data_IF_934401661775
#
_entry.id   IF_934401661775
#
_cell.length_a   1.000
_cell.length_b   1.000
_cell.length_c   1.000
_cell.angle_alpha   90.00
_cell.angle_beta   90.00
_cell.angle_gamma   90.00
#
_symmetry.space_group_name_H-M   'P 1'
#
loop_
_entity.id
_entity.type
_entity.pdbx_description
1 polymer ?
#
# COMPACT_ATOMS: atom_id res chain seq x y z
N UNK A 1 -7.17 -2.59 -2.64
CA UNK A 1 -7.64 -1.62 -1.70
C UNK A 1 -7.84 -0.64 -2.49
N UNK A 2 -6.75 0.09 -3.27
CA UNK A 2 -6.83 1.05 -3.74
C UNK A 2 -8.00 1.56 -5.09
N UNK A 3 -8.27 -0.02 -5.64
CA UNK A 3 -9.17 0.08 -6.73
C UNK A 3 -10.54 0.33 -6.23
N UNK A 4 -10.73 -0.26 -4.70
CA UNK A 4 -12.01 -0.50 -4.40
C UNK A 4 -12.16 1.25 -3.51
N UNK A 5 -11.19 2.05 -3.74
CA UNK A 5 -11.90 3.30 -3.33
C UNK A 5 -11.99 4.19 -4.83
N UNK A 6 -11.19 4.00 -5.74
CA UNK A 6 -11.88 4.57 -7.20
C UNK A 6 -12.82 3.94 -7.18
N UNK A 7 -13.30 2.70 -7.03
CA UNK A 7 -15.06 2.62 -7.68
C UNK A 7 -15.78 2.03 -6.51
N UNK A 8 -15.48 3.07 -5.52
CA UNK A 8 -16.53 3.17 -3.99
C UNK A 8 -17.76 3.52 -4.34
N UNK A 9 -18.27 4.51 -5.23
CA UNK A 9 -19.72 4.53 -5.79
C UNK A 9 -20.95 3.98 -6.49
N UNK A 10 -20.00 2.92 -7.26
CA UNK A 10 -20.37 1.95 -7.79
C UNK A 10 -20.60 0.77 -7.24
N UNK A 11 -19.67 0.55 -6.45
CA UNK A 11 -19.80 -0.97 -5.46
C UNK A 11 -20.82 -0.59 -4.53
N UNK A 12 -20.93 0.99 -3.99
CA UNK A 12 -22.01 0.81 -3.23
C UNK A 12 -23.66 0.96 -4.16
N UNK A 13 -23.99 2.04 -5.12
CA UNK A 13 -24.92 1.66 -6.01
C UNK A 13 -25.47 0.11 -6.22
N UNK A 14 -24.16 -0.41 -6.38
CA UNK A 14 -24.64 -2.08 -7.17
C UNK A 14 -24.83 -3.03 -5.57
N UNK A 15 -25.07 -2.60 -4.55
CA UNK A 15 -24.83 -2.88 -3.36
C UNK A 15 -23.96 -4.32 -2.56
N UNK A 16 -23.14 -3.91 -3.48
CA UNK A 16 -21.63 -4.56 -2.70
C UNK A 16 -21.35 -3.93 -1.32
N UNK A 17 -20.96 -4.88 -0.50
CA UNK A 17 -20.14 -4.70 0.51
C UNK A 17 -18.81 -5.11 1.15
N UNK A 18 -18.46 -4.24 0.52
CA UNK A 18 -16.70 -3.84 0.64
C UNK A 18 -16.30 -2.97 2.01
N UNK A 19 -15.05 -3.61 2.44
CA UNK A 19 -14.78 -2.95 3.54
C UNK A 19 -14.67 -1.21 3.24
N UNK A 20 -14.02 -0.80 2.28
CA UNK A 20 -14.08 0.75 1.56
C UNK A 20 -15.74 0.86 1.96
N UNK A 21 -16.97 0.38 1.56
CA UNK A 21 -18.41 0.48 1.46
C UNK A 21 -18.91 0.67 2.55
N UNK A 22 -18.34 -0.06 3.97
CA UNK A 22 -18.54 -0.47 5.14
C UNK A 22 -18.04 1.39 6.08
N UNK A 23 -16.48 1.36 5.48
CA UNK A 23 -16.09 2.42 6.09
C UNK A 23 -16.27 3.62 5.75
N UNK A 24 -16.82 3.83 4.19
CA UNK A 24 -16.95 5.37 3.88
C UNK A 24 -15.51 5.87 3.06
N UNK A 25 -16.34 6.84 2.05
CA UNK A 25 -14.95 7.69 2.00
C UNK A 25 -13.61 7.96 2.45
N UNK A 26 -13.88 9.16 3.61
CA UNK A 26 -13.00 9.24 4.35
C UNK A 26 -11.90 8.02 4.98
N UNK A 27 -12.69 7.27 5.66
CA UNK A 27 -11.48 5.81 6.00
C UNK A 27 -10.75 5.19 5.12
N UNK A 28 -11.27 5.25 3.37
CA UNK A 28 -10.51 4.23 2.70
C UNK A 28 -9.98 4.62 2.55
N UNK A 29 -8.74 5.90 2.42
CA UNK A 29 -7.81 6.24 2.17
C UNK A 29 -6.64 5.99 3.13
N UNK A 30 -7.05 5.97 4.70
CA UNK A 30 -6.33 5.50 6.09
C UNK A 30 -6.40 4.47 5.73
N UNK A 31 -6.77 3.21 5.13
CA UNK A 31 -6.16 1.70 5.00
C UNK A 31 -5.64 1.51 4.16
N UNK A 32 -5.31 2.36 3.45
CA UNK A 32 -4.19 2.04 2.15
C UNK A 32 -3.46 2.59 2.81
N UNK A 33 -3.07 3.71 3.48
CA UNK A 33 -1.98 3.97 4.01
C UNK A 33 -1.28 3.11 5.69
N UNK A 34 -2.29 2.79 6.11
CA UNK A 34 -2.30 2.12 7.15
C UNK A 34 -1.41 0.85 6.51
N UNK A 35 -1.78 0.24 5.49
CA UNK A 35 -1.45 -1.35 5.07
C UNK A 35 0.02 -0.85 4.72
N UNK A 36 0.05 -0.11 3.67
CA UNK A 36 1.25 0.13 3.22
C UNK A 36 2.37 0.78 4.14
N UNK A 37 1.91 1.71 5.12
CA UNK A 37 3.31 1.77 6.40
C UNK A 37 3.53 0.98 7.27
N UNK A 38 2.54 0.01 7.72
CA UNK A 38 2.25 -1.28 8.11
C UNK A 38 3.65 -2.29 7.88
N UNK A 39 3.89 -2.25 6.27
CA UNK A 39 4.10 -3.53 5.46
C UNK A 39 6.00 -3.01 6.04
N UNK A 40 6.15 -1.57 5.97
CA UNK A 40 7.56 -1.17 5.92
C UNK A 40 7.98 -1.22 8.05
N UNK A 41 6.95 -0.58 8.29
CA UNK A 41 7.01 -1.23 9.84
C UNK A 41 7.57 -2.41 10.34
N UNK A 42 6.61 -3.41 9.43
CA UNK A 42 6.98 -4.71 10.02
C UNK A 42 8.15 -5.76 9.45
N UNK A 43 8.70 -4.64 7.86
CA UNK A 43 9.89 -5.21 7.89
C UNK A 43 11.06 -4.99 8.78
N UNK A 44 11.26 -3.40 8.81
CA UNK A 44 12.02 -3.10 10.10
C UNK A 44 11.69 -3.96 11.56
N UNK A 45 10.68 -4.52 12.27
CA UNK A 45 10.40 -5.14 13.39
C UNK A 45 10.95 -6.56 13.10
N UNK A 46 10.73 -7.06 11.67
CA UNK A 46 11.36 -8.47 11.32
C UNK A 46 13.12 -8.48 11.03
N UNK A 47 13.33 -7.15 10.73
CA UNK A 47 15.00 -7.07 11.51
C UNK A 47 15.53 -7.04 12.63
N UNK A 48 14.83 -6.25 13.94
CA UNK A 48 15.20 -6.37 14.70
C UNK A 48 14.93 -7.66 15.82
N UNK A 49 13.61 -8.43 14.89
CA UNK A 49 13.69 -9.80 15.94
C UNK A 49 14.74 -10.80 15.08
N UNK A 50 14.82 -10.65 13.81
CA UNK A 50 15.85 -11.72 13.29
C UNK A 50 17.01 -11.46 12.76
N UNK A 51 17.57 -10.72 13.40
CA UNK A 51 19.38 -9.87 12.65
C UNK A 51 19.38 -9.94 10.93
N UNK A 52 18.26 -10.52 10.25
CA UNK A 52 18.55 -10.05 8.88
C UNK A 52 18.62 -9.06 8.05
N UNK A 53 19.52 -8.55 7.84
CA UNK A 53 20.06 -7.32 6.85
C UNK A 53 19.38 -7.17 6.10
N UNK A 54 19.17 -7.70 5.14
CA UNK A 54 18.16 -7.76 3.86
C UNK A 54 16.94 -7.50 4.35
N UNK A 55 16.01 -7.73 5.00
CA UNK A 55 15.29 -7.64 5.36
C UNK A 55 14.80 -5.69 5.52
N UNK A 56 15.45 -5.02 5.60
CA UNK A 56 15.97 -3.90 5.09
C UNK A 56 15.64 -3.10 3.85
N UNK A 57 16.04 -3.83 3.18
CA UNK A 57 16.26 -3.53 1.46
C UNK A 57 14.91 -2.88 1.14
N UNK A 58 13.74 -3.45 1.22
CA UNK A 58 12.46 -2.42 1.30
C UNK A 58 12.10 -1.29 1.30
N UNK A 59 12.82 -0.69 2.71
CA UNK A 59 13.40 0.89 2.89
C UNK A 59 13.98 1.75 1.22
N UNK A 60 14.61 1.17 0.55
CA UNK A 60 14.83 1.94 -0.48
C UNK A 60 13.82 2.18 -1.72
N UNK A 61 12.57 1.24 -1.42
CA UNK A 61 11.45 1.64 -2.04
C UNK A 61 10.38 3.19 -1.63
N UNK A 62 11.25 3.58 -0.19
CA UNK A 62 10.17 4.25 0.70
C UNK A 62 10.01 5.78 -0.19
N UNK A 63 10.96 6.35 -1.10
CA UNK A 63 10.76 7.43 -1.77
C UNK A 63 9.87 7.16 -2.63
N UNK A 64 9.76 6.32 -3.69
CA UNK A 64 8.70 6.08 -4.99
C UNK A 64 7.43 5.55 -3.92
N UNK A 65 7.23 5.41 -2.94
CA UNK A 65 6.33 4.93 -2.40
C UNK A 65 5.73 5.88 -1.64
N UNK A 66 6.23 7.11 -1.21
CA UNK A 66 5.41 8.37 -0.85
C UNK A 66 5.38 9.34 -2.10
N UNK A 67 6.12 9.46 -3.13
CA UNK A 67 5.70 10.03 -4.47
C UNK A 67 4.64 9.29 -4.96
N UNK A 68 4.09 8.63 -5.59
CA UNK A 68 3.08 7.81 -5.52
C UNK A 68 2.00 8.14 -4.66
N UNK A 69 2.09 7.66 -3.91
CA UNK A 69 0.99 8.47 -2.43
C UNK A 69 0.76 9.65 -2.52
N UNK A 70 1.54 10.53 -2.42
CA UNK A 70 1.20 11.95 -2.63
C UNK A 70 0.37 12.36 -3.95
N UNK A 71 0.70 11.67 -5.33
CA UNK A 71 0.23 11.43 -6.54
C UNK A 71 -1.16 10.98 -6.23
N UNK A 72 -1.60 9.72 -5.65
CA UNK A 72 -2.77 9.74 -5.52
C UNK A 72 -3.69 10.48 -5.10
N UNK A 73 -3.27 11.23 -3.70
CA UNK A 73 -4.21 12.06 -3.40
C UNK A 73 -4.39 13.33 -4.37
N UNK A 74 -3.28 13.66 -5.19
CA UNK A 74 -3.85 14.70 -6.21
C UNK A 74 -4.74 14.33 -7.06
N UNK A 75 -4.26 13.19 -7.62
CA UNK A 75 -5.57 12.80 -8.89
C UNK A 75 -6.54 12.31 -8.26
N UNK A 76 -6.86 12.10 -7.00
CA UNK A 76 -7.98 11.80 -6.47
C UNK A 76 -8.51 10.01 -6.61
N UNK A 77 -8.05 9.21 -6.77
CA UNK A 77 -7.15 7.68 -6.51
C UNK A 77 -8.11 7.40 -8.11
N UNK A 78 -7.86 8.05 -9.13
CA UNK A 78 -7.67 7.36 -10.39
C UNK A 78 -7.42 6.75 -11.06
N UNK A 79 -5.45 6.83 -10.60
CA UNK A 79 -4.32 6.18 -10.96
C UNK A 79 -4.44 5.08 -9.65
N UNK A 80 -5.20 4.58 -8.70
CA UNK A 80 -5.66 3.98 -7.33
C UNK A 80 -4.94 2.52 -7.96
N UNK A 81 -4.97 1.97 -8.82
CA UNK A 81 -4.38 0.04 -9.05
C UNK A 81 -3.02 0.31 -9.55
N UNK A 82 -3.09 1.45 -9.94
CA UNK A 82 -1.97 1.62 -11.44
C UNK A 82 -0.63 2.20 -10.25
N UNK A 83 -0.63 2.86 -9.56
CA UNK A 83 0.54 3.34 -8.36
C UNK A 83 0.91 2.51 -7.00
N UNK A 84 -0.56 2.17 -6.79
CA UNK A 84 -0.65 1.06 -5.50
C UNK A 84 0.44 -0.15 -6.05
N UNK A 85 0.19 -0.76 -7.23
CA UNK A 85 0.42 -2.14 -7.33
C UNK A 85 2.32 -1.54 -8.01
N UNK A 86 2.60 -0.45 -8.44
CA UNK A 86 3.86 -0.25 -8.26
C UNK A 86 4.35 -0.14 -7.28
N UNK A 87 4.12 0.45 -6.31
CA UNK A 87 5.12 0.12 -5.01
C UNK A 87 4.74 -0.88 -4.15
N UNK A 88 3.98 -1.77 -4.84
CA UNK A 88 3.85 -3.08 -4.27
C UNK A 88 5.00 -4.23 -4.68
N UNK A 89 4.80 -4.08 -5.95
CA UNK A 89 5.98 -5.19 -6.77
C UNK A 89 7.23 -4.60 -6.46
N UNK A 90 7.87 -3.32 -6.14
CA UNK A 90 8.92 -2.86 -6.19
C UNK A 90 9.44 -3.10 -4.89
N UNK A 91 8.02 -2.92 -3.55
CA UNK A 91 8.84 -3.43 -2.67
C UNK A 91 8.80 -5.08 -2.13
N UNK A 92 7.89 -5.63 -2.75
CA UNK A 92 7.74 -6.85 -3.01
C UNK A 92 9.05 -7.81 -3.34
N UNK A 93 9.68 -7.58 -4.72
CA UNK A 93 10.57 -7.71 -5.09
C UNK A 93 12.11 -7.35 -4.07
N UNK A 94 12.47 -6.20 -3.58
CA UNK A 94 12.91 -6.01 -2.90
C UNK A 94 12.84 -7.12 -1.76
N UNK A 95 11.87 -7.18 -0.75
CA UNK A 95 11.92 -7.60 0.31
C UNK A 95 12.22 -9.26 -0.27
N UNK A 96 11.85 -10.24 -1.49
CA UNK A 96 12.18 -11.21 -1.75
C UNK A 96 13.64 -11.29 -1.89
N UNK A 97 14.43 -10.51 -2.33
CA UNK A 97 15.65 -10.34 -2.87
C UNK A 97 16.42 -10.14 -1.29
N UNK A 98 16.04 -9.66 -0.54
CA UNK A 98 16.30 -9.39 0.79
C UNK A 98 16.47 -10.31 1.92
N UNK A 99 15.66 -11.60 1.57
CA UNK A 99 15.47 -12.59 1.88
C UNK A 99 16.45 -14.23 1.68
N UNK A 100 16.45 -13.34 0.50
CA UNK A 100 17.63 -14.57 -0.59
C UNK A 100 18.92 -14.55 -0.15
N UNK A 101 19.50 -13.36 -0.10
CA UNK A 101 20.88 -12.27 -0.04
C UNK A 101 21.44 -12.92 1.31
#
# INVERSE_FOLDING_TARGET
MSNNIRDLEKDKASGRRTLEVILGDSLSPFLFYFTLFSAYGLSIMNFGIMGVRGLLLPLVSLPLALWFSLRLDQDGWKLGVEYSSAIYLVFGLLLITGVLA
#
